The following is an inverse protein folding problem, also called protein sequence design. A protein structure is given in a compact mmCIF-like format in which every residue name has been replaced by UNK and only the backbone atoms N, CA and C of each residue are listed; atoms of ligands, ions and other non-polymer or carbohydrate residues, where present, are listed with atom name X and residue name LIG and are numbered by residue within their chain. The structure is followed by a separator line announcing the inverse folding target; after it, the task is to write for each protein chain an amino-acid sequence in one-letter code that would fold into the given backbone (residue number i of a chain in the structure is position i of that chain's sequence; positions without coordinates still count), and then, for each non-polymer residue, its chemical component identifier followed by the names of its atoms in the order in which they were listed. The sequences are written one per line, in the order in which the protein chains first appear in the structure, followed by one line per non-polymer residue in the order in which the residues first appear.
data_IF_116759807870
#
_entry.id   IF_116759807870
#
_cell.length_a   1.000
_cell.length_b   1.000
_cell.length_c   1.000
_cell.angle_alpha   90.00
_cell.angle_beta   90.00
_cell.angle_gamma   90.00
#
_symmetry.space_group_name_H-M   'P 1'
#
loop_
_entity.id
_entity.type
_entity.pdbx_description
1 polymer ?
#
# COMPACT_ATOMS: atom_id res chain seq x y z
N UNK A 1 -3.07 -22.72 11.64
CA UNK A 1 -2.25 -22.04 10.37
C UNK A 1 -2.29 -20.49 10.82
N UNK A 2 -1.84 -19.63 10.95
CA UNK A 2 -2.23 -18.49 11.02
C UNK A 2 -2.49 -18.13 9.72
N UNK A 3 -4.19 -17.81 9.75
CA UNK A 3 -4.29 -16.90 8.18
C UNK A 3 -4.08 -15.47 8.07
N UNK A 4 -2.63 -15.54 7.62
CA UNK A 4 -1.99 -14.42 6.99
C UNK A 4 -3.51 -13.32 6.31
N UNK A 5 -3.46 -12.32 7.16
CA UNK A 5 -4.95 -11.48 6.46
C UNK A 5 -4.48 -11.23 4.79
N UNK A 6 -5.47 -10.81 4.22
CA UNK A 6 -5.01 -10.67 2.60
C UNK A 6 -4.65 -8.77 2.92
N UNK A 7 -4.62 -8.76 3.94
CA UNK A 7 -4.09 -6.91 4.12
C UNK A 7 -2.65 -6.94 3.83
N UNK A 8 -2.33 -8.39 5.09
CA UNK A 8 -0.80 -8.23 5.16
C UNK A 8 -0.30 -8.52 4.29
N UNK A 9 -0.90 -9.30 3.57
CA UNK A 9 -0.31 -9.77 2.12
C UNK A 9 -0.05 -8.93 1.21
N UNK A 10 -0.90 -8.02 0.88
CA UNK A 10 -0.95 -6.43 0.13
C UNK A 10 0.12 -6.14 0.91
N UNK A 11 0.91 -5.57 1.91
CA UNK A 11 0.85 -4.90 2.77
C UNK A 11 2.91 -5.41 2.39
N UNK A 12 2.94 -6.70 2.38
CA UNK A 12 4.31 -7.31 2.22
C UNK A 12 4.63 -7.39 0.46
N UNK A 13 3.69 -7.52 -0.06
CA UNK A 13 3.86 -7.40 -2.06
C UNK A 13 4.09 -5.93 -2.50
N UNK A 14 3.42 -5.06 -1.74
CA UNK A 14 3.60 -3.64 -1.87
C UNK A 14 4.64 -3.32 -1.50
N UNK A 15 5.38 -3.38 -0.58
CA UNK A 15 6.55 -3.57 0.20
C UNK A 15 7.96 -3.87 -0.46
N UNK A 16 7.69 -4.83 -1.08
CA UNK A 16 8.84 -5.30 -1.80
C UNK A 16 8.92 -5.12 -3.33
N UNK A 17 7.73 -3.53 -3.75
CA UNK A 17 7.12 -3.12 -5.01
C UNK A 17 7.67 -1.65 -4.90
N UNK A 18 8.75 -0.70 -4.73
CA UNK A 18 8.90 0.90 -4.46
C UNK A 18 7.94 1.35 -5.51
N UNK A 19 7.83 1.36 -6.69
CA UNK A 19 7.30 1.74 -7.64
C UNK A 19 6.03 2.30 -7.38
N UNK A 20 5.02 1.54 -6.50
CA UNK A 20 3.85 1.74 -5.84
C UNK A 20 3.74 3.31 -5.12
N UNK A 21 4.73 3.00 -4.12
CA UNK A 21 5.21 4.08 -3.14
C UNK A 21 5.79 4.79 -2.92
N UNK A 22 6.67 4.71 -3.84
CA UNK A 22 8.08 5.77 -3.77
C UNK A 22 8.03 6.82 -5.16
N UNK A 23 7.12 8.25 -4.45
CA UNK A 23 7.73 9.33 -5.83
C UNK A 23 8.87 9.39 -6.26
N UNK A 24 10.33 8.91 -5.69
CA UNK A 24 11.37 9.21 -6.02
C UNK A 24 11.86 8.42 -7.03
N UNK A 25 11.50 7.19 -7.32
CA UNK A 25 11.48 6.12 -8.61
C UNK A 25 10.78 7.29 -10.05
N UNK A 26 11.93 6.70 -10.97
CA UNK A 26 10.69 7.39 -12.22
C UNK A 26 10.40 6.29 -12.37
N UNK A 27 10.45 4.65 -11.98
CA UNK A 27 9.04 3.95 -12.62
C UNK A 27 7.54 4.41 -11.81
N UNK A 28 7.54 5.34 -10.76
CA UNK A 28 6.90 5.63 -9.97
C UNK A 28 5.79 7.19 -11.41
N UNK A 29 6.38 6.99 -12.01
CA UNK A 29 6.21 8.26 -13.04
C UNK A 29 5.57 7.36 -13.97
N UNK A 30 5.78 6.36 -14.50
CA UNK A 30 5.44 5.28 -15.20
C UNK A 30 4.12 4.45 -15.09
N UNK A 31 2.92 5.02 -16.05
CA UNK A 31 1.54 3.93 -15.24
C UNK A 31 1.65 2.97 -15.31
N UNK A 32 2.87 2.67 -16.49
CA UNK A 32 2.64 0.90 -17.19
C UNK A 32 3.39 0.41 -16.29
N UNK A 33 4.93 0.70 -15.53
CA UNK A 33 5.13 0.24 -14.57
C UNK A 33 4.28 -0.35 -12.98
N UNK A 34 3.43 0.66 -12.75
CA UNK A 34 2.64 0.80 -11.99
C UNK A 34 1.59 0.03 -12.12
N UNK A 35 0.45 -0.36 -13.11
CA UNK A 35 0.07 -1.29 -13.47
C UNK A 35 0.18 -2.87 -13.84
N UNK A 36 1.97 -2.93 -13.97
CA UNK A 36 2.15 -4.17 -14.05
C UNK A 36 2.68 -4.73 -12.16
N UNK A 37 3.11 -4.05 -11.72
CA UNK A 37 3.28 -3.84 -10.02
C UNK A 37 1.81 -4.70 -9.48
N UNK A 38 0.86 -3.70 -9.82
CA UNK A 38 -0.48 -3.73 -9.05
C UNK A 38 -1.12 -5.23 -10.45
N UNK A 39 -0.48 -5.76 -11.22
CA UNK A 39 -0.94 -6.81 -12.04
C UNK A 39 -0.69 -8.33 -11.22
N UNK A 40 0.55 -8.17 -11.33
CA UNK A 40 1.87 -9.24 -10.24
C UNK A 40 0.56 -9.37 -9.10
N UNK A 41 0.30 -8.10 -7.90
CA UNK A 41 -0.20 -8.72 -7.04
C UNK A 41 -1.38 -9.23 -7.12
N UNK A 42 -2.17 -8.83 -7.98
CA UNK A 42 -3.61 -9.24 -8.43
C UNK A 42 -3.52 -10.63 -8.94
N UNK A 43 -2.53 -11.05 -9.49
CA UNK A 43 -1.92 -12.72 -9.36
C UNK A 43 -1.61 -13.23 -8.31
N UNK A 44 -1.20 -12.69 -7.53
CA UNK A 44 -1.04 -13.30 -6.51
C UNK A 44 -2.12 -13.51 -4.98
N UNK A 45 -2.48 -12.48 -5.19
CA UNK A 45 -3.71 -12.41 -3.98
C UNK A 45 -4.99 -12.88 -4.90
N UNK A 46 -5.18 -14.05 -6.16
CA UNK A 46 -5.83 -13.66 -7.39
C UNK A 46 -7.34 -13.31 -6.96
N UNK A 47 -7.10 -11.66 -6.75
CA UNK A 47 -8.26 -10.84 -6.88
C UNK A 47 -7.93 -9.66 -7.80
N UNK A 48 -9.09 -9.01 -8.03
CA UNK A 48 -9.24 -7.91 -8.84
C UNK A 48 -8.22 -7.10 -8.83
N UNK A 49 -7.46 -5.91 -9.64
CA UNK A 49 -6.60 -4.90 -9.66
C UNK A 49 -7.77 -4.20 -8.61
N UNK A 50 -8.18 -4.14 -9.24
CA UNK A 50 -9.85 -2.55 -8.65
C UNK A 50 -10.00 -2.74 -7.09
N UNK A 51 -9.99 -4.15 -6.66
CA UNK A 51 -10.39 -4.25 -5.32
C UNK A 51 -8.91 -3.96 -4.83
N UNK A 52 -7.85 -4.17 -5.03
CA UNK A 52 -6.78 -4.28 -3.96
C UNK A 52 -6.47 -3.02 -4.08
N UNK A 53 -6.39 -2.35 -4.94
CA UNK A 53 -6.15 -0.59 -5.07
C UNK A 53 -7.35 0.08 -4.23
N UNK A 54 -8.53 -0.42 -4.29
CA UNK A 54 -9.31 0.04 -3.11
C UNK A 54 -8.78 -0.13 -2.15
N UNK A 55 -8.17 -1.38 -2.08
CA UNK A 55 -7.77 -2.07 -0.55
C UNK A 55 -6.43 -1.34 0.43
N UNK A 56 -5.62 -1.28 -0.68
CA UNK A 56 -4.23 -0.50 -0.59
C UNK A 56 -5.03 1.20 0.07
N UNK A 57 -5.59 1.92 -0.66
CA UNK A 57 -5.85 3.24 -0.48
C UNK A 57 -6.76 3.23 0.87
N UNK A 58 -7.62 2.29 1.13
CA UNK A 58 -8.31 2.16 2.71
C UNK A 58 -6.50 1.91 3.82
N UNK A 59 -5.79 1.02 3.62
CA UNK A 59 -4.84 1.09 4.64
C UNK A 59 -4.15 1.92 4.45
N UNK A 60 -3.67 2.70 3.31
CA UNK A 60 -3.12 3.78 3.25
C UNK A 60 -3.42 5.00 4.23
N UNK A 61 -4.83 5.18 3.94
CA UNK A 61 -5.80 6.18 4.70
C UNK A 61 -5.66 6.12 5.80
N UNK A 62 -5.84 4.60 6.15
CA UNK A 62 -6.05 4.35 7.81
C UNK A 62 -4.24 4.33 8.65
N UNK A 63 -3.53 4.53 7.82
CA UNK A 63 -2.17 4.20 8.14
C UNK A 63 -2.18 5.90 8.63
N UNK A 64 -1.94 6.92 7.47
CA UNK A 64 -2.32 7.93 7.56
C UNK A 64 -2.89 9.10 8.78
N UNK A 65 -3.82 8.58 9.29
CA UNK A 65 -4.75 8.89 9.91
C UNK A 65 -4.21 8.29 11.53
N UNK A 66 -3.89 7.18 11.43
CA UNK A 66 -3.26 6.74 12.97
C UNK A 66 -1.89 7.53 12.96
N UNK A 67 -1.04 7.68 11.94
CA UNK A 67 0.34 8.81 11.74
C UNK A 67 -0.07 10.22 12.32
N UNK A 68 -1.13 10.63 11.78
CA UNK A 68 -1.56 12.15 12.14
C UNK A 68 -2.04 11.97 13.66
N UNK A 69 -3.32 11.21 14.03
CA UNK A 69 -3.00 11.18 15.12
C UNK A 69 -1.91 10.96 16.17
N UNK A 70 -0.74 10.35 15.82
CA UNK A 70 0.17 10.18 16.63
C UNK A 70 1.23 11.58 16.76
N UNK A 71 1.00 11.95 15.34
CA UNK A 71 1.93 13.16 15.32
C UNK A 71 0.93 14.48 16.18
N UNK A 72 -0.23 14.55 16.45
CA UNK A 72 -0.88 15.17 17.33
C UNK A 72 -0.62 14.83 19.02
N UNK A 73 -0.77 14.01 19.32
CA UNK A 73 -0.08 13.28 20.53
C UNK A 73 1.01 13.60 20.97
N UNK A 74 2.07 14.20 19.88
CA UNK A 74 3.75 14.83 20.29
C UNK A 74 3.73 16.06 20.18
N UNK A 75 2.30 16.69 19.76
CA UNK A 75 2.88 18.07 19.30
C UNK A 75 2.23 18.75 20.54
N UNK A 76 1.25 17.96 21.09
CA UNK A 76 0.10 18.34 22.56
C UNK A 76 0.70 17.94 23.43
N UNK A 77 1.81 17.92 23.63
CA UNK A 77 2.85 17.28 24.91
C UNK A 77 4.17 18.20 24.93
N UNK A 78 4.43 19.49 24.21
CA UNK A 78 5.51 20.20 23.55
C UNK A 78 5.29 21.56 24.42
#
# INVERSE_FOLDING_TARGET
MASISADELLIEEVRQRPVLYDQRLKAYRDSQLRYDAWLEISGVLKRDVAEIQHRWTYLRQKFLRQRKIRSKSEAEQK
#
